data_IF_686966478343
#
_entry.id   IF_686966478343
#
_cell.length_a   1.000
_cell.length_b   1.000
_cell.length_c   1.000
_cell.angle_alpha   90.00
_cell.angle_beta   90.00
_cell.angle_gamma   90.00
#
_symmetry.space_group_name_H-M   'P 1'
#
loop_
_entity.id
_entity.type
_entity.pdbx_description
1 polymer ?
#
# COMPACT_ATOMS: atom_id res chain seq x y z
N UNK A 1 1.38 10.61 5.08
CA UNK A 1 0.28 9.47 5.75
C UNK A 1 0.90 8.87 6.53
N UNK A 2 1.98 8.87 6.76
CA UNK A 2 2.90 7.85 8.23
C UNK A 2 2.34 6.46 7.65
N UNK A 3 2.54 5.51 8.78
CA UNK A 3 2.25 4.35 8.90
C UNK A 3 0.42 3.75 8.77
N UNK A 4 -0.21 4.88 9.59
CA UNK A 4 -1.25 4.53 9.59
C UNK A 4 -2.05 4.94 8.25
N UNK A 5 -1.73 5.32 7.59
CA UNK A 5 -2.35 6.13 6.25
C UNK A 5 -1.76 5.09 5.40
N UNK A 6 -0.45 4.58 5.36
CA UNK A 6 -0.37 3.40 4.78
C UNK A 6 -1.01 2.15 4.80
N UNK A 7 -1.50 2.02 6.17
CA UNK A 7 -2.59 0.65 6.46
C UNK A 7 -3.81 1.09 5.60
N UNK A 8 -4.71 1.87 5.45
CA UNK A 8 -5.86 2.05 4.41
C UNK A 8 -5.19 2.32 3.37
N UNK A 9 -3.90 2.57 3.08
CA UNK A 9 -3.91 2.06 1.17
C UNK A 9 -3.66 0.80 0.98
N UNK A 10 -3.11 -0.06 1.99
CA UNK A 10 -3.17 -1.42 1.65
C UNK A 10 -4.07 -1.54 2.10
N UNK A 11 -5.50 -1.55 2.58
CA UNK A 11 -6.49 -1.80 2.54
C UNK A 11 -7.25 -2.11 1.02
N UNK A 12 -7.38 -0.99 0.46
CA UNK A 12 -7.78 -0.38 -0.70
C UNK A 12 -7.17 -1.28 -1.59
N UNK A 13 -5.54 -0.95 -1.57
CA UNK A 13 -4.74 -2.25 -3.05
C UNK A 13 -5.53 -3.56 -2.52
N UNK A 14 -5.89 -4.57 -1.55
CA UNK A 14 -6.29 -5.58 -1.67
C UNK A 14 -7.33 -5.88 -2.46
N UNK A 15 -8.18 -4.67 -2.85
CA UNK A 15 -9.73 -4.97 -3.24
C UNK A 15 -9.78 -4.33 -5.00
N UNK A 16 -8.32 -3.25 -5.02
CA UNK A 16 -8.26 -2.63 -6.61
C UNK A 16 -7.64 -3.46 -7.53
N UNK A 17 -8.93 -3.99 -8.50
CA UNK A 17 -7.75 -4.70 -9.55
C UNK A 17 -7.83 -4.07 -10.97
N UNK A 18 -7.88 -2.08 -11.00
CA UNK A 18 -7.22 -1.96 -12.22
C UNK A 18 -6.15 -0.42 -11.56
N UNK A 19 -5.75 -0.61 -10.80
CA UNK A 19 -4.58 0.52 -10.23
C UNK A 19 -3.29 -0.41 -11.29
N UNK A 20 -2.84 0.20 -11.83
CA UNK A 20 -1.45 -0.20 -12.49
C UNK A 20 0.04 0.53 -11.53
N UNK A 21 0.02 2.07 -11.23
CA UNK A 21 1.08 2.10 -10.42
C UNK A 21 0.08 3.22 -9.50
N UNK A 22 1.62 3.05 -8.63
CA UNK A 22 1.42 3.90 -7.34
C UNK A 22 2.83 4.13 -7.25
N UNK A 23 2.76 6.13 -6.86
CA UNK A 23 3.71 6.67 -6.31
C UNK A 23 3.42 6.99 -4.53
N UNK A 24 4.57 6.65 -4.01
CA UNK A 24 4.22 6.69 -1.86
C UNK A 24 5.32 7.58 -1.53
N UNK A 25 6.29 7.69 -2.58
CA UNK A 25 7.72 9.11 -2.48
C UNK A 25 7.17 9.79 -1.17
N UNK A 26 7.87 10.44 -0.13
CA UNK A 26 8.38 11.45 0.52
C UNK A 26 6.57 11.46 1.14
N UNK A 27 6.08 10.27 1.74
CA UNK A 27 5.04 10.16 2.59
C UNK A 27 5.33 9.58 4.33
N UNK A 28 6.71 9.93 4.39
CA UNK A 28 7.04 9.34 5.67
C UNK A 28 6.43 8.00 6.29
N UNK A 29 6.34 7.08 5.75
CA UNK A 29 5.97 5.80 5.84
C UNK A 29 7.13 5.01 6.40
N UNK A 30 7.23 4.28 7.46
CA UNK A 30 7.75 3.63 8.29
C UNK A 30 7.74 2.34 8.20
N UNK A 31 8.59 1.67 8.69
CA UNK A 31 8.45 0.14 8.72
C UNK A 31 6.95 -1.14 9.08
N UNK A 32 6.03 -0.36 9.78
CA UNK A 32 5.15 -0.76 9.90
C UNK A 32 4.01 -0.81 8.83
N UNK A 33 3.93 0.48 8.47
CA UNK A 33 3.27 1.01 7.37
C UNK A 33 3.84 0.07 5.50
N UNK A 34 4.87 0.19 5.62
CA UNK A 34 5.95 -0.44 4.37
C UNK A 34 5.04 -2.04 4.87
N UNK A 35 5.37 -2.82 5.70
CA UNK A 35 4.75 -4.29 6.02
C UNK A 35 3.50 -4.24 5.57
N UNK A 36 2.45 -3.30 5.81
CA UNK A 36 0.98 -3.86 5.78
C UNK A 36 0.95 -3.61 3.98
N UNK A 37 1.90 -2.29 3.37
CA UNK A 37 2.01 -2.38 2.00
C UNK A 37 2.22 -3.70 1.23
N UNK A 38 3.39 -4.31 1.65
CA UNK A 38 3.75 -5.14 1.12
C UNK A 38 2.62 -6.33 1.09
N UNK A 39 2.44 -6.57 2.16
CA UNK A 39 1.11 -7.91 2.46
C UNK A 39 0.40 -7.64 1.77
N UNK A 40 -0.39 -6.12 1.22
CA UNK A 40 -1.15 -6.09 0.34
C UNK A 40 -1.08 -6.56 -1.06
N UNK A 41 0.39 -6.40 -2.01
CA UNK A 41 0.60 -6.46 -2.63
C UNK A 41 0.85 -7.64 -3.30
N UNK A 42 1.39 -8.22 -1.91
CA UNK A 42 1.19 -9.79 -2.01
C UNK A 42 -0.24 -10.50 -2.57
N UNK A 43 -1.19 -10.19 -2.58
CA UNK A 43 -2.56 -10.45 -3.01
C UNK A 43 -3.09 -9.97 -4.28
N UNK A 44 -2.37 -8.48 -4.30
CA UNK A 44 -2.87 -7.92 -5.70
C UNK A 44 -1.66 -8.34 -6.85
N UNK A 45 -2.32 -8.93 -7.66
CA UNK A 45 -1.43 -9.58 -8.75
C UNK A 45 -1.68 -8.47 -9.94
N UNK A 46 -2.14 -7.43 -10.03
CA UNK A 46 -2.24 -6.27 -10.85
C UNK A 46 -1.32 -4.91 -11.22
N UNK A 47 -0.84 -4.98 -9.83
CA UNK A 47 0.27 -3.85 -9.92
C UNK A 47 1.56 -4.30 -9.85
#
# INVERSE_FOLDING_TARGET
>A
IGDKGAEHIADALRENKTLTTLDLQQNCIGCLGASHIANALRINTVI
#
